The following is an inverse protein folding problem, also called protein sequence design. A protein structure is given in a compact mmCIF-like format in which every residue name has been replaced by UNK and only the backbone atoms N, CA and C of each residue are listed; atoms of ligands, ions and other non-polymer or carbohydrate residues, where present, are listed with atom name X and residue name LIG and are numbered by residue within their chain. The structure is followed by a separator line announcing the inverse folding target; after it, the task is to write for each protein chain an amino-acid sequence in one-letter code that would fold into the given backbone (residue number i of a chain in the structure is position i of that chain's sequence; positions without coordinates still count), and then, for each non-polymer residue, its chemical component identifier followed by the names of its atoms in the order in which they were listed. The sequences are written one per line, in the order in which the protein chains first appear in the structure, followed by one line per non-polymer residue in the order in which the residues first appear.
data_IF_903811667380
#
_entry.id   IF_903811667380
#
_cell.length_a   1.000
_cell.length_b   1.000
_cell.length_c   1.000
_cell.angle_alpha   90.00
_cell.angle_beta   90.00
_cell.angle_gamma   90.00
#
_symmetry.space_group_name_H-M   'P 1'
#
loop_
_entity.id
_entity.type
_entity.pdbx_description
1 polymer ?
#
# COMPACT_ATOMS: atom_id res chain seq x y z
N UNK A 1 -0.42 1.41 -1.11
CA UNK A 1 -0.42 1.36 0.46
C UNK A 1 -1.65 0.06 1.08
N UNK A 2 -2.74 -0.22 1.56
CA UNK A 2 -3.32 -0.24 1.62
C UNK A 2 -3.31 -1.75 0.43
N UNK A 3 -3.08 -3.18 0.78
CA UNK A 3 -3.75 -4.33 -0.05
C UNK A 3 -4.80 -4.71 0.90
N UNK A 4 -6.28 -5.06 0.36
CA UNK A 4 -7.01 -5.70 1.32
C UNK A 4 -6.86 -6.70 1.83
N UNK A 5 -7.54 -7.14 3.54
CA UNK A 5 -6.89 -8.45 3.91
C UNK A 5 -5.71 -8.84 4.02
N UNK A 6 -4.49 -8.17 3.49
CA UNK A 6 -3.56 -8.35 3.53
C UNK A 6 -2.53 -7.58 4.92
N UNK A 7 -2.15 -5.70 4.06
CA UNK A 7 -2.04 -5.18 4.96
C UNK A 7 -2.83 -4.25 5.63
N UNK A 8 -3.80 -4.39 5.57
CA UNK A 8 -5.41 -3.50 5.93
C UNK A 8 -6.81 -4.07 5.55
N UNK A 9 -7.78 -3.32 5.38
CA UNK A 9 -9.06 -3.63 5.49
C UNK A 9 -9.45 -2.04 4.24
N UNK A 10 -10.17 -2.47 3.24
CA UNK A 10 -10.89 -0.85 2.16
C UNK A 10 -12.09 -1.52 3.14
N UNK A 11 -12.89 -0.31 3.26
CA UNK A 11 -14.09 -0.79 3.62
C UNK A 11 -15.31 0.45 2.39
N UNK A 12 -16.39 -0.28 2.08
CA UNK A 12 -17.17 0.38 1.09
C UNK A 12 -17.82 1.56 2.18
N UNK A 13 -17.47 2.95 1.94
CA UNK A 13 -17.58 3.92 2.16
C UNK A 13 -19.83 4.22 2.76
N UNK A 14 -20.30 3.56 1.75
CA UNK A 14 -22.17 2.92 2.04
C UNK A 14 -21.95 1.92 3.28
N UNK A 15 -21.00 1.70 3.92
CA UNK A 15 -21.24 0.86 5.15
C UNK A 15 -20.65 1.42 6.34
N UNK A 16 -20.08 2.43 5.93
CA UNK A 16 -19.55 3.58 7.35
C UNK A 16 -19.17 3.25 8.55
N UNK A 17 -19.85 2.76 9.63
CA UNK A 17 -19.54 2.37 10.62
C UNK A 17 -19.40 1.10 10.77
N UNK A 18 -20.66 0.60 10.27
CA UNK A 18 -20.86 -0.95 10.41
C UNK A 18 -19.97 -1.79 9.53
N UNK A 19 -19.49 -1.39 8.46
CA UNK A 19 -18.33 -1.59 7.72
C UNK A 19 -16.97 -1.75 8.54
N UNK A 20 -16.75 -0.59 8.99
CA UNK A 20 -15.07 -0.64 10.10
C UNK A 20 -15.03 -1.54 11.16
N UNK A 21 -16.38 -1.19 12.19
CA UNK A 21 -16.46 -2.42 12.67
C UNK A 21 -16.74 -3.77 12.27
N UNK A 22 -17.32 -4.14 11.22
CA UNK A 22 -16.67 -5.73 11.16
C UNK A 22 -15.32 -6.10 10.76
N UNK A 23 -14.33 -5.11 9.68
CA UNK A 23 -13.27 -5.08 9.75
C UNK A 23 -12.14 -5.05 10.84
N UNK A 24 -12.16 -4.06 11.83
CA UNK A 24 -11.94 -4.61 13.21
C UNK A 24 -11.63 -5.66 13.70
N UNK A 25 -13.01 -6.58 13.73
CA UNK A 25 -12.65 -7.60 14.25
C UNK A 25 -11.81 -8.60 13.39
N UNK A 26 -11.39 -8.18 12.26
CA UNK A 26 -10.41 -9.33 11.36
C UNK A 26 -9.04 -8.41 11.59
N UNK A 27 -9.14 -7.36 12.66
CA UNK A 27 -7.57 -7.02 12.19
C UNK A 27 -6.38 -8.09 12.33
N UNK A 28 -6.78 -8.91 13.55
CA UNK A 28 -5.49 -9.56 14.26
C UNK A 28 -4.93 -10.70 13.43
N UNK A 29 -5.87 -10.84 12.05
CA UNK A 29 -5.28 -11.78 10.73
C UNK A 29 -4.33 -10.88 9.89
N UNK A 30 -4.28 -9.78 10.44
CA UNK A 30 -3.15 -8.73 9.90
C UNK A 30 -1.56 -9.17 10.40
N UNK A 31 -0.66 -9.64 9.33
CA UNK A 31 0.33 -9.73 9.72
C UNK A 31 1.08 -8.70 9.61
N UNK A 32 1.73 -8.11 11.19
CA UNK A 32 2.36 -6.57 10.95
C UNK A 32 3.64 -6.52 9.77
N UNK A 33 4.28 -8.05 9.78
CA UNK A 33 5.61 -8.37 8.60
C UNK A 33 5.36 -7.70 7.19
N UNK A 34 4.02 -8.49 6.55
CA UNK A 34 3.96 -8.20 5.76
C UNK A 34 2.91 -6.50 4.97
N UNK A 35 3.08 -5.90 6.22
CA UNK A 35 2.74 -4.36 6.24
C UNK A 35 3.90 -3.86 6.22
N UNK A 36 4.97 -4.18 6.87
CA UNK A 36 6.54 -3.22 6.97
C UNK A 36 7.02 -3.62 5.55
N UNK A 37 7.45 -4.90 4.83
CA UNK A 37 7.44 -5.54 3.80
C UNK A 37 6.82 -4.41 2.55
N UNK A 38 5.42 -4.49 2.94
CA UNK A 38 5.13 -3.56 1.24
C UNK A 38 5.34 -2.19 1.46
N UNK A 39 5.32 -1.89 2.59
CA UNK A 39 5.97 -0.21 2.92
C UNK A 39 7.31 -0.36 2.44
N UNK A 40 8.17 -1.02 2.57
CA UNK A 40 9.42 -0.83 2.38
C UNK A 40 9.44 -1.51 0.82
N UNK A 41 9.17 -1.84 0.24
CA UNK A 41 9.25 -2.57 -1.25
C UNK A 41 8.77 -1.62 -2.14
N UNK A 42 7.60 -0.98 -1.87
CA UNK A 42 6.81 0.10 -2.73
C UNK A 42 7.45 1.48 -2.22
N UNK A 43 7.16 2.12 -1.27
CA UNK A 43 7.14 3.21 -0.66
C UNK A 43 7.98 3.96 -0.07
N UNK A 44 9.53 3.09 0.03
CA UNK A 44 10.58 3.71 0.80
C UNK A 44 11.47 5.08 -0.40
N UNK A 45 12.07 5.98 0.77
CA UNK A 45 13.09 6.97 -0.51
C UNK A 45 13.63 6.22 -1.15
N UNK A 46 13.99 5.02 -1.21
CA UNK A 46 15.30 4.15 -2.36
C UNK A 46 14.42 4.41 -3.55
N UNK A 47 13.53 3.53 -2.92
CA UNK A 47 12.01 2.86 -4.56
C UNK A 47 11.77 4.39 -4.82
N UNK A 48 11.13 5.42 -4.65
CA UNK A 48 10.39 6.79 -4.87
C UNK A 48 11.57 7.14 -5.79
N UNK A 49 13.09 7.21 -5.13
CA UNK A 49 14.07 8.16 -5.94
C UNK A 49 14.60 6.79 -7.56
N UNK A 50 14.62 5.53 -7.23
CA UNK A 50 14.65 4.78 -8.03
C UNK A 50 13.51 5.06 -9.58
N UNK A 51 12.84 4.89 -8.97
CA UNK A 51 11.52 5.40 -9.84
C UNK A 51 11.37 6.40 -10.66
N UNK A 52 11.52 7.61 -9.72
CA UNK A 52 11.97 9.10 -10.97
C UNK A 52 13.15 9.03 -11.69
N UNK A 53 14.29 8.14 -10.92
CA UNK A 53 15.36 8.37 -11.81
C UNK A 53 15.03 7.24 -13.03
N UNK A 54 14.78 6.34 -13.00
CA UNK A 54 14.08 5.57 -13.95
C UNK A 54 13.26 6.35 -15.07
N UNK A 55 12.53 6.79 -14.82
CA UNK A 55 11.38 7.86 -15.71
C UNK A 55 12.08 8.79 -16.39
N UNK A 56 12.77 9.27 -15.53
CA UNK A 56 14.36 10.40 -16.67
C UNK A 56 15.17 9.80 -17.61
N UNK A 57 15.76 8.96 -16.99
CA UNK A 57 15.91 7.87 -18.35
C UNK A 57 15.36 7.77 -19.37
N UNK A 58 13.96 7.21 -19.09
CA UNK A 58 13.42 6.50 -20.02
C UNK A 58 12.78 7.46 -20.86
N UNK A 59 12.40 9.42 -20.49
CA UNK A 59 11.98 10.23 -21.10
C UNK A 59 13.25 10.83 -22.16
N UNK A 60 14.42 10.90 -21.37
CA UNK A 60 15.82 10.77 -21.83
C UNK A 60 15.96 10.68 -23.17
N UNK A 61 15.78 8.91 -23.14
CA UNK A 61 15.96 8.24 -24.17
C UNK A 61 15.13 8.07 -24.90
N UNK A 62 14.00 8.52 -25.27
CA UNK A 62 12.67 9.18 -26.14
C UNK A 62 12.74 10.78 -26.92
N UNK A 63 13.41 11.62 -26.27
CA UNK A 63 14.03 12.22 -27.44
C UNK A 63 15.55 12.37 -28.44
#
# INVERSE_FOLDING_TARGET
LIVDGKTGFVVNPEKGIDGLKEALVKIATINPKDCREHVVKNFSTETMVNNYENLYKEILKQS
#
